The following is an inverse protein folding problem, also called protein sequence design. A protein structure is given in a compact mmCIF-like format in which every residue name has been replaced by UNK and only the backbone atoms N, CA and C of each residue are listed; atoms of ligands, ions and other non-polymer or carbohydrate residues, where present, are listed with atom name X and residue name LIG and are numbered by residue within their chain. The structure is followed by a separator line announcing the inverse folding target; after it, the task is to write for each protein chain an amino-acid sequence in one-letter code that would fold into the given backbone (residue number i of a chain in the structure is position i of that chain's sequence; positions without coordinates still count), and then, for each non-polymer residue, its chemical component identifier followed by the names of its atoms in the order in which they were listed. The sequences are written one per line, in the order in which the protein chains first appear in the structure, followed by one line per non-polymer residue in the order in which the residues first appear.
data_IF_199333012835
#
_entry.id   IF_199333012835
#
_cell.length_a   1.000
_cell.length_b   1.000
_cell.length_c   1.000
_cell.angle_alpha   90.00
_cell.angle_beta   90.00
_cell.angle_gamma   90.00
#
_symmetry.space_group_name_H-M   'P 1'
#
loop_
_entity.id
_entity.type
_entity.pdbx_description
1 polymer ?
#
# COMPACT_ATOMS: atom_id res chain seq x y z
N UNK A 1 -9.91 -42.37 -30.44
CA UNK A 1 -9.19 -42.02 -29.68
C UNK A 1 -8.24 -41.12 -29.99
N UNK A 2 -8.20 -40.32 -30.72
CA UNK A 2 -7.40 -39.13 -30.85
C UNK A 2 -8.34 -37.79 -29.93
N UNK A 3 -9.80 -37.47 -29.72
CA UNK A 3 -11.05 -36.91 -29.05
C UNK A 3 -10.48 -36.85 -27.91
N UNK A 4 -10.81 -38.16 -27.01
CA UNK A 4 -10.27 -38.32 -25.38
C UNK A 4 -8.58 -37.98 -25.36
N UNK A 5 -7.34 -37.87 -26.17
CA UNK A 5 -6.39 -37.82 -25.74
C UNK A 5 -6.50 -36.00 -26.21
N UNK A 6 -7.35 -35.45 -26.77
CA UNK A 6 -7.67 -33.81 -27.03
C UNK A 6 -8.45 -32.71 -25.86
N UNK A 7 -9.44 -34.10 -24.95
CA UNK A 7 -10.61 -33.45 -24.28
C UNK A 7 -8.78 -33.73 -22.60
N UNK A 8 -8.12 -34.93 -22.59
CA UNK A 8 -7.55 -35.09 -21.29
C UNK A 8 -6.82 -33.50 -21.39
N UNK A 9 -5.54 -33.24 -22.82
CA UNK A 9 -5.15 -32.20 -23.09
C UNK A 9 -5.96 -30.72 -22.46
N UNK A 10 -7.09 -30.56 -22.87
CA UNK A 10 -7.78 -29.51 -22.28
C UNK A 10 -7.75 -29.34 -21.09
N UNK A 11 -8.34 -30.64 -20.27
CA UNK A 11 -8.67 -30.54 -18.92
C UNK A 11 -7.12 -30.52 -18.22
N UNK A 12 -6.05 -30.68 -18.76
CA UNK A 12 -4.83 -30.21 -18.23
C UNK A 12 -4.41 -28.95 -18.38
N UNK A 13 -4.77 -28.48 -19.50
CA UNK A 13 -4.85 -26.76 -19.44
C UNK A 13 -5.59 -25.73 -18.69
N UNK A 14 -6.70 -26.40 -18.50
CA UNK A 14 -7.49 -25.84 -17.42
C UNK A 14 -7.18 -26.06 -15.93
N UNK A 15 -6.89 -27.02 -15.63
CA UNK A 15 -6.07 -27.46 -14.03
C UNK A 15 -4.98 -26.36 -14.29
N UNK A 16 -4.18 -26.50 -15.01
CA UNK A 16 -2.53 -25.14 -15.29
C UNK A 16 -3.46 -23.69 -14.74
N UNK A 17 -3.71 -23.45 -15.80
CA UNK A 17 -4.92 -22.04 -15.84
C UNK A 17 -5.41 -21.80 -14.44
N UNK A 18 -6.13 -22.61 -13.86
CA UNK A 18 -6.80 -22.09 -12.40
C UNK A 18 -5.53 -22.48 -11.07
N UNK A 19 -4.52 -23.09 -11.45
CA UNK A 19 -3.54 -23.45 -10.83
C UNK A 19 -2.94 -22.26 -10.57
N UNK A 20 -1.99 -21.60 -11.73
CA UNK A 20 -1.29 -20.22 -11.77
C UNK A 20 -2.48 -18.91 -11.75
N UNK A 21 -3.50 -18.82 -11.64
CA UNK A 21 -4.94 -17.72 -11.20
C UNK A 21 -4.75 -17.87 -9.86
N UNK A 22 -4.91 -18.73 -9.07
CA UNK A 22 -4.74 -19.28 -7.47
C UNK A 22 -4.00 -19.10 -7.35
N UNK A 23 -2.39 -19.19 -7.76
CA UNK A 23 -1.15 -18.89 -7.26
C UNK A 23 -0.77 -17.26 -7.15
N UNK A 24 -1.12 -17.09 -8.86
CA UNK A 24 -1.19 -15.33 -8.70
C UNK A 24 -1.92 -14.38 -7.45
N UNK A 25 -3.09 -14.86 -7.20
CA UNK A 25 -3.85 -14.46 -6.38
C UNK A 25 -3.29 -14.46 -5.22
N UNK A 26 -2.95 -15.89 -4.69
CA UNK A 26 -2.22 -15.70 -3.33
C UNK A 26 -1.19 -15.01 -3.35
N UNK A 27 -0.16 -14.83 -4.49
CA UNK A 27 0.86 -13.99 -4.36
C UNK A 27 0.57 -12.32 -4.05
N UNK A 28 -0.12 -12.12 -4.36
CA UNK A 28 -1.03 -10.74 -4.62
C UNK A 28 -1.41 -10.67 -3.14
N UNK A 29 -1.92 -11.37 -2.17
CA UNK A 29 -2.95 -11.37 -1.56
C UNK A 29 -1.55 -11.38 -0.02
N UNK A 30 -0.34 -12.01 -0.36
CA UNK A 30 0.80 -11.99 0.96
C UNK A 30 1.67 -11.11 0.36
N UNK A 31 1.70 -10.22 -0.96
CA UNK A 31 2.75 -8.84 -0.80
C UNK A 31 1.36 -8.03 -0.03
N UNK A 32 0.01 -7.74 -0.45
CA UNK A 32 -0.55 -6.74 0.01
C UNK A 32 0.09 -6.97 1.54
N UNK A 33 0.30 -7.89 2.39
CA UNK A 33 0.66 -8.30 3.74
C UNK A 33 2.23 -7.73 4.25
N UNK A 34 2.83 -7.79 3.36
CA UNK A 34 4.47 -7.64 3.44
C UNK A 34 4.36 -6.45 3.65
N UNK A 35 3.91 -5.08 3.38
CA UNK A 35 3.87 -4.15 3.47
C UNK A 35 3.35 -3.58 4.90
N UNK A 36 3.81 -4.18 5.87
CA UNK A 36 3.65 -3.75 7.04
C UNK A 36 4.69 -2.44 7.93
N UNK A 37 5.46 -1.80 6.92
CA UNK A 37 6.33 -0.62 7.05
C UNK A 37 6.54 0.02 5.71
N UNK A 38 6.79 1.09 5.62
CA UNK A 38 6.26 2.11 4.71
C UNK A 38 7.86 2.92 5.14
N UNK A 39 8.63 3.81 4.29
CA UNK A 39 10.05 4.64 4.35
C UNK A 39 9.14 6.11 4.41
N UNK A 40 9.73 6.60 5.53
CA UNK A 40 9.17 8.37 5.95
C UNK A 40 9.22 9.13 5.00
N UNK A 41 10.40 8.95 3.48
CA UNK A 41 10.50 9.46 2.46
C UNK A 41 9.36 9.43 1.66
N UNK A 42 8.81 8.23 1.21
CA UNK A 42 7.85 7.88 0.76
C UNK A 42 6.50 8.35 1.09
N UNK A 43 6.53 8.16 2.60
CA UNK A 43 4.96 9.17 3.10
C UNK A 43 4.95 10.61 2.70
N UNK A 44 6.41 11.19 2.95
CA UNK A 44 6.62 12.69 2.73
C UNK A 44 6.12 13.02 1.34
N UNK A 45 6.66 12.13 0.04
CA UNK A 45 6.54 12.17 -1.40
C UNK A 45 4.83 12.17 -1.30
N UNK A 46 3.83 11.16 -0.08
CA UNK A 46 2.94 11.96 -0.74
C UNK A 46 2.39 12.58 -0.45
N UNK A 47 2.56 13.45 0.85
CA UNK A 47 2.03 14.41 1.96
C UNK A 47 2.11 15.60 0.94
N UNK A 48 3.34 15.87 -0.35
CA UNK A 48 3.90 16.71 -0.75
C UNK A 48 2.93 16.57 -1.85
N UNK A 49 2.48 15.42 -2.80
CA UNK A 49 2.17 15.71 -3.76
C UNK A 49 0.62 15.91 -3.60
N UNK A 50 -0.39 15.95 -2.12
CA UNK A 50 -1.43 16.48 -2.14
C UNK A 50 -1.42 17.84 -1.27
N UNK A 51 -0.46 18.32 -1.23
CA UNK A 51 -0.28 19.94 -0.96
C UNK A 51 -0.07 20.05 0.67
N UNK A 52 0.08 19.02 1.15
CA UNK A 52 0.63 19.14 2.54
C UNK A 52 1.72 19.70 2.76
N UNK A 53 1.60 20.67 3.94
CA UNK A 53 2.82 21.20 3.82
C UNK A 53 3.53 21.50 5.49
N UNK A 54 4.71 21.29 5.77
CA UNK A 54 5.04 21.44 7.01
C UNK A 54 4.68 22.57 7.64
N UNK A 55 4.08 23.22 8.90
CA UNK A 55 3.78 24.18 9.33
C UNK A 55 4.82 24.54 10.75
N UNK A 56 5.41 23.10 11.15
CA UNK A 56 6.18 23.89 12.40
C UNK A 56 7.33 22.35 12.30
N UNK A 57 8.55 22.68 12.86
CA UNK A 57 9.33 21.75 13.07
C UNK A 57 9.95 21.54 14.87
N UNK A 58 9.43 20.32 14.90
CA UNK A 58 9.61 19.79 16.36
C UNK A 58 10.37 19.11 16.70
N UNK A 59 11.19 19.13 18.58
CA UNK A 59 11.92 17.77 18.11
C UNK A 59 11.95 16.78 18.00
N UNK A 60 10.64 15.93 18.19
CA UNK A 60 10.79 15.07 18.34
C UNK A 60 9.52 14.38 17.00
N UNK A 61 8.56 15.17 16.84
CA UNK A 61 7.67 15.14 15.56
C UNK A 61 7.81 16.80 14.94
N UNK A 62 7.12 16.85 13.43
CA UNK A 62 7.14 17.77 12.33
C UNK A 62 5.32 17.87 12.28
N UNK A 63 4.92 18.95 12.33
CA UNK A 63 3.51 19.48 12.09
C UNK A 63 3.12 19.89 10.28
N UNK A 64 2.46 18.72 10.08
CA UNK A 64 2.02 18.88 8.54
C UNK A 64 0.45 19.75 9.14
N UNK A 65 0.09 20.89 8.02
CA UNK A 65 -1.04 21.32 7.81
C UNK A 65 -1.65 20.14 6.15
N UNK A 66 -2.70 19.69 6.44
CA UNK A 66 -3.61 19.56 5.04
C UNK A 66 -4.62 20.64 4.59
N UNK A 67 -4.05 21.06 3.42
CA UNK A 67 -5.54 21.76 2.85
C UNK A 67 -6.52 21.27 2.44
N UNK A 68 -6.67 19.53 2.52
CA UNK A 68 -7.57 19.19 2.26
C UNK A 68 -8.57 18.90 3.17
N UNK A 69 -8.46 19.07 4.70
CA UNK A 69 -9.01 18.62 5.39
C UNK A 69 -8.76 20.06 7.07
N UNK A 70 -8.20 20.87 6.28
CA UNK A 70 -8.06 22.09 7.15
C UNK A 70 -7.19 21.28 8.40
N UNK A 71 -6.99 20.49 8.70
CA UNK A 71 -6.43 20.15 9.80
C UNK A 71 -4.86 20.10 10.19
N UNK A 72 -4.41 20.01 11.22
CA UNK A 72 -2.94 19.53 11.55
C UNK A 72 -2.53 19.00 11.99
N UNK A 73 -1.70 18.00 11.90
CA UNK A 73 -1.25 16.32 11.98
C UNK A 73 0.17 16.54 12.42
N UNK A 74 0.80 15.39 12.93
CA UNK A 74 1.77 14.89 13.32
C UNK A 74 2.71 13.95 12.76
N UNK A 75 3.79 14.24 11.88
CA UNK A 75 4.24 12.91 11.37
C UNK A 75 6.05 12.77 12.05
N UNK A 76 6.19 11.57 12.03
CA UNK A 76 7.56 11.21 12.90
C UNK A 76 8.82 11.38 11.83
N UNK A 77 9.85 11.91 12.64
CA UNK A 77 11.23 12.65 12.34
C UNK A 77 12.27 11.48 12.23
N UNK A 78 12.62 11.06 13.08
CA UNK A 78 13.57 10.58 13.33
C UNK A 78 13.62 8.74 12.92
N UNK A 79 12.46 8.45 12.90
CA UNK A 79 12.20 7.09 11.96
C UNK A 79 12.58 7.25 10.60
N UNK A 80 13.21 5.97 9.54
CA UNK A 80 13.29 5.71 8.82
C UNK A 80 12.01 5.04 8.11
N UNK A 81 11.64 4.25 9.00
CA UNK A 81 10.52 3.13 8.67
C UNK A 81 9.01 3.48 9.58
N UNK A 82 7.68 4.01 9.25
CA UNK A 82 7.08 3.83 9.85
C UNK A 82 6.13 2.57 9.48
N UNK A 83 5.45 2.10 10.76
CA UNK A 83 4.67 0.97 10.75
C UNK A 83 3.39 1.29 9.93
N UNK A 84 2.62 0.76 9.19
CA UNK A 84 1.30 0.78 7.89
C UNK A 84 0.27 1.19 9.00
N UNK A 85 0.11 0.50 9.66
CA UNK A 85 -1.11 1.34 10.72
C UNK A 85 -1.25 2.58 11.16
N UNK A 86 0.34 3.21 11.41
CA UNK A 86 0.74 4.36 11.91
C UNK A 86 0.52 5.06 10.14
N UNK A 87 0.86 4.83 9.38
CA UNK A 87 0.69 5.37 7.93
C UNK A 87 -0.83 6.04 7.50
N UNK A 88 -1.12 4.87 7.55
CA UNK A 88 -2.98 4.87 7.60
C UNK A 88 -3.68 6.39 8.17
N UNK A 89 -2.83 6.80 9.65
CA UNK A 89 -3.36 7.14 10.56
C UNK A 89 -3.34 8.63 9.82
N UNK A 90 -2.44 8.50 9.82
CA UNK A 90 -1.33 10.09 9.36
C UNK A 90 -1.81 10.22 8.05
N UNK A 91 -2.29 9.69 6.83
CA UNK A 91 -3.26 9.50 5.62
C UNK A 91 -4.67 9.69 5.59
N UNK A 92 -5.06 9.16 6.76
CA UNK A 92 -6.48 9.53 6.70
C UNK A 92 -6.99 10.96 7.67
N UNK A 93 -5.85 11.33 8.55
CA UNK A 93 -5.70 12.76 8.75
C UNK A 93 -5.36 14.08 7.67
N UNK A 94 -4.95 13.40 6.85
CA UNK A 94 -4.51 14.27 6.00
C UNK A 94 -5.51 14.63 4.47
N UNK A 95 -6.84 12.97 4.91
CA UNK A 95 -7.73 13.21 4.11
C UNK A 95 -7.71 12.54 2.90
N UNK A 96 -6.38 11.63 2.78
CA UNK A 96 -5.95 11.12 1.27
C UNK A 96 -6.44 9.80 1.66
N UNK A 97 -7.66 9.25 0.88
CA UNK A 97 -7.71 7.94 0.71
C UNK A 97 -7.44 6.82 -0.24
N UNK A 98 -6.73 5.73 0.42
CA UNK A 98 -6.36 5.05 -0.57
C UNK A 98 -6.94 4.17 -0.70
N UNK A 99 -7.20 3.65 -2.05
CA UNK A 99 -7.76 2.66 -2.51
C UNK A 99 -8.25 1.10 -2.04
#
# INVERSE_FOLDING_TARGET
MAEAKEAHQREKIHLLCVSLLTLKHKRYMMNLSKESIMKTSELLRILKNHACTMVEHGGRHDKYYSPITGRVFVVWRHKREIPTGTVQKILKQAGIQQP
#
